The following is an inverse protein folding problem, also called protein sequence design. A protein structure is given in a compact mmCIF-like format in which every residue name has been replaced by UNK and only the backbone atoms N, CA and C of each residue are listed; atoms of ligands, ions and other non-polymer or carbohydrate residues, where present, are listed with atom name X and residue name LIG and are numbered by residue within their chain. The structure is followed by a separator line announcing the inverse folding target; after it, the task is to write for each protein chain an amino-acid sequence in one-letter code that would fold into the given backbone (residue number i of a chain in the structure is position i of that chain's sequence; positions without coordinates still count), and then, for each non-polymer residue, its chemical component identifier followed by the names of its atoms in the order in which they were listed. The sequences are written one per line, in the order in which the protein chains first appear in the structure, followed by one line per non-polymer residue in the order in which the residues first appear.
data_IF_455350619785
#
_entry.id   IF_455350619785
#
_cell.length_a   1.000
_cell.length_b   1.000
_cell.length_c   1.000
_cell.angle_alpha   90.00
_cell.angle_beta   90.00
_cell.angle_gamma   90.00
#
_symmetry.space_group_name_H-M   'P 1'
#
loop_
_entity.id
_entity.type
_entity.pdbx_description
1 polymer ?
#
# COMPACT_ATOMS: atom_id res chain seq x y z
N UNK A 1 -10.95 12.21 -10.16
CA UNK A 1 -11.69 11.74 -10.79
C UNK A 1 -11.72 11.81 -12.28
N UNK A 2 -10.57 11.86 -13.05
CA UNK A 2 -10.90 12.13 -14.43
C UNK A 2 -11.66 10.83 -15.57
N UNK A 3 -11.51 9.63 -14.94
CA UNK A 3 -11.92 8.77 -15.63
C UNK A 3 -13.00 8.15 -15.23
N UNK A 4 -13.62 8.70 -14.00
CA UNK A 4 -14.59 7.67 -13.31
C UNK A 4 -14.58 6.47 -12.70
N UNK A 5 -13.55 5.87 -13.37
CA UNK A 5 -13.56 4.16 -13.08
C UNK A 5 -12.11 3.58 -12.55
N UNK A 6 -12.27 2.39 -12.17
CA UNK A 6 -10.95 2.18 -11.38
C UNK A 6 -10.30 1.14 -13.15
N UNK A 7 -10.84 1.12 -14.25
CA UNK A 7 -10.96 0.11 -15.60
C UNK A 7 -9.15 0.38 -15.99
N UNK A 8 -8.60 1.48 -16.05
CA UNK A 8 -7.64 1.98 -16.85
C UNK A 8 -6.71 1.08 -16.01
N UNK A 9 -6.64 1.13 -14.45
CA UNK A 9 -5.06 0.63 -13.34
C UNK A 9 -5.78 -1.18 -13.96
N UNK A 10 -6.88 -1.77 -13.84
CA UNK A 10 -7.35 -3.27 -14.05
C UNK A 10 -6.51 -3.31 -15.37
N UNK A 11 -6.94 -2.82 -16.41
CA UNK A 11 -6.24 -2.73 -17.28
C UNK A 11 -4.30 -2.77 -17.58
N UNK A 12 -3.77 -2.19 -17.19
CA UNK A 12 -2.39 -1.72 -16.72
C UNK A 12 -1.60 -3.52 -15.88
N UNK A 13 -2.76 -3.76 -14.93
CA UNK A 13 -2.50 -4.66 -13.69
C UNK A 13 -2.94 -6.45 -15.11
N UNK A 14 -3.74 -6.53 -15.68
CA UNK A 14 -3.72 -7.65 -16.43
C UNK A 14 -2.91 -7.27 -17.54
N UNK A 15 -2.47 -6.47 -18.23
CA UNK A 15 -1.28 -6.60 -19.67
C UNK A 15 -0.32 -6.97 -18.84
N UNK A 16 -0.06 -6.93 -17.59
CA UNK A 16 1.51 -7.07 -16.57
C UNK A 16 2.11 -5.74 -17.10
N UNK A 17 1.74 -4.76 -17.12
CA UNK A 17 2.22 -3.23 -16.91
C UNK A 17 2.45 -2.63 -15.19
N UNK A 18 1.66 -2.73 -14.94
CA UNK A 18 1.83 -3.20 -12.87
C UNK A 18 1.47 -4.57 -13.10
N UNK A 19 2.50 -5.02 -11.89
CA UNK A 19 2.17 -6.28 -10.62
C UNK A 19 1.34 -6.02 -10.01
N UNK A 20 0.72 -4.86 -9.39
CA UNK A 20 -0.48 -4.67 -8.61
C UNK A 20 0.15 -3.25 -7.84
N UNK A 21 -0.71 -3.84 -6.48
CA UNK A 21 -0.86 -2.28 -5.43
C UNK A 21 -0.59 -3.05 -4.21
N UNK A 22 0.37 -2.20 -2.98
CA UNK A 22 0.61 -2.42 -1.47
C UNK A 22 0.15 -1.19 -0.81
N UNK A 23 -0.79 -1.06 0.17
CA UNK A 23 -0.93 -0.44 1.00
C UNK A 23 -0.27 -0.41 1.94
N UNK A 24 0.75 1.08 1.91
CA UNK A 24 1.77 0.59 2.97
C UNK A 24 1.38 1.59 3.99
N UNK A 25 1.23 1.01 4.91
CA UNK A 25 0.34 1.79 6.41
C UNK A 25 1.58 1.61 7.35
N UNK A 26 0.76 2.11 8.36
CA UNK A 26 1.17 1.97 10.10
C UNK A 26 2.16 3.30 10.87
N UNK A 27 2.69 3.05 11.42
CA UNK A 27 3.53 4.03 12.55
C UNK A 27 4.79 4.08 12.51
N UNK A 28 5.59 4.72 13.43
CA UNK A 28 7.04 4.68 13.66
C UNK A 28 7.23 3.93 14.85
N UNK A 29 7.54 2.33 15.03
CA UNK A 29 7.83 1.56 16.38
C UNK A 29 9.65 2.17 16.51
N UNK A 30 9.29 2.36 17.73
CA UNK A 30 10.66 3.03 18.48
C UNK A 30 11.42 1.50 18.90
N UNK A 31 11.26 0.54 18.63
CA UNK A 31 11.85 -1.17 18.56
C UNK A 31 13.26 -1.03 16.95
N UNK A 32 12.57 0.05 15.79
CA UNK A 32 12.97 -0.02 14.55
C UNK A 32 13.76 0.95 14.61
N UNK A 33 14.73 0.94 13.43
CA UNK A 33 15.15 2.84 13.11
C UNK A 33 13.81 3.15 12.23
N UNK A 34 13.07 4.42 13.14
CA UNK A 34 11.94 5.02 12.15
C UNK A 34 12.63 5.66 10.63
N UNK A 35 11.55 5.40 10.23
CA UNK A 35 11.45 4.95 8.43
C UNK A 35 12.10 4.00 7.85
N UNK A 36 12.91 3.51 8.44
CA UNK A 36 14.18 2.77 7.67
C UNK A 36 13.11 1.60 6.65
N UNK A 37 11.99 1.00 7.45
CA UNK A 37 11.15 -0.19 6.81
C UNK A 37 11.00 0.02 5.50
N UNK A 38 9.88 1.27 5.99
CA UNK A 38 9.34 2.03 5.33
C UNK A 38 9.67 2.51 3.93
N UNK A 39 10.48 3.32 3.76
CA UNK A 39 11.25 3.70 3.08
C UNK A 39 11.99 2.40 2.38
N UNK A 40 12.44 1.44 2.41
CA UNK A 40 13.18 0.13 2.21
C UNK A 40 12.57 -0.21 0.94
N UNK A 41 10.97 -0.70 1.66
CA UNK A 41 10.10 -1.49 0.95
C UNK A 41 9.84 -1.10 0.23
N UNK A 42 9.16 0.44 0.03
CA UNK A 42 8.61 1.22 -1.09
C UNK A 42 9.36 1.27 -2.27
N UNK A 43 11.06 1.62 -1.73
CA UNK A 43 11.83 1.52 -3.16
C UNK A 43 11.70 0.14 -3.93
N UNK A 44 11.59 -1.14 -3.14
CA UNK A 44 11.69 -2.59 -3.48
C UNK A 44 10.27 -2.59 -4.31
N UNK A 45 9.03 -2.05 -3.90
CA UNK A 45 7.79 -1.90 -4.60
C UNK A 45 7.80 -1.42 -5.89
N UNK A 46 8.17 0.08 -5.82
CA UNK A 46 8.58 0.30 -6.77
C UNK A 46 9.35 0.10 -7.89
N UNK A 47 10.84 -0.69 -7.87
CA UNK A 47 11.39 -1.18 -8.54
C UNK A 47 10.72 -2.63 -9.53
N UNK A 48 9.58 -3.01 -8.96
CA UNK A 48 8.97 -4.22 -9.30
C UNK A 48 7.97 -3.87 -9.81
N UNK A 49 7.34 -2.74 -10.20
CA UNK A 49 6.22 -2.15 -10.78
C UNK A 49 4.94 -1.84 -10.00
N UNK A 50 4.88 -2.25 -8.92
CA UNK A 50 4.32 -2.32 -7.72
C UNK A 50 3.63 -0.26 -7.34
N UNK A 51 2.78 -0.20 -7.39
CA UNK A 51 2.30 0.98 -7.30
C UNK A 51 1.91 0.92 -5.79
N UNK A 52 2.32 2.08 -5.06
CA UNK A 52 2.75 1.97 -3.61
C UNK A 52 0.84 3.21 -3.02
N UNK A 53 0.23 3.12 -2.78
CA UNK A 53 -0.68 3.72 -1.51
C UNK A 53 -0.44 3.62 -0.14
N UNK A 54 -0.67 5.10 0.44
CA UNK A 54 0.16 5.19 2.10
C UNK A 54 -0.81 6.06 2.41
N UNK A 55 -0.78 6.04 3.96
CA UNK A 55 -1.53 6.91 4.85
C UNK A 55 -0.81 6.83 6.54
N UNK A 56 -0.62 8.30 6.68
CA UNK A 56 -0.34 8.18 8.05
C UNK A 56 1.48 8.47 8.13
N UNK A 57 2.24 8.12 8.84
CA UNK A 57 3.34 7.56 8.98
C UNK A 57 4.60 6.99 8.29
N UNK A 58 3.64 6.69 7.48
CA UNK A 58 4.44 5.54 6.40
C UNK A 58 4.02 6.99 5.41
N UNK A 59 3.41 7.50 4.65
CA UNK A 59 3.29 8.86 4.12
C UNK A 59 4.29 9.56 4.69
N UNK A 60 4.13 10.33 5.98
CA UNK A 60 5.09 10.97 6.12
C UNK A 60 6.50 10.24 5.57
N UNK A 61 6.89 9.53 6.09
CA UNK A 61 8.41 8.90 5.89
C UNK A 61 8.57 8.93 4.31
N UNK A 62 7.73 8.58 3.74
CA UNK A 62 7.70 8.52 1.68
C UNK A 62 7.85 9.74 1.53
N UNK A 63 6.98 11.49 2.04
CA UNK A 63 7.39 12.33 1.61
C UNK A 63 8.72 12.99 2.41
N UNK A 64 9.26 12.79 3.50
CA UNK A 64 10.40 13.15 3.49
C UNK A 64 11.51 12.53 2.87
N UNK A 65 11.28 11.12 2.15
CA UNK A 65 12.44 10.31 1.52
C UNK A 65 12.35 10.98 -0.18
N UNK A 66 11.13 11.61 -0.33
CA UNK A 66 10.98 12.24 -1.67
C UNK A 66 10.09 11.39 -2.99
N UNK A 67 9.79 9.95 -1.76
CA UNK A 67 8.73 9.27 -2.68
C UNK A 67 7.80 9.57 -3.64
N UNK A 68 6.82 11.15 -2.74
CA UNK A 68 6.22 11.65 -3.33
C UNK A 68 6.03 12.74 -4.69
N UNK A 69 7.27 12.70 -4.95
CA UNK A 69 7.53 13.63 -5.57
C UNK A 69 7.30 12.30 -6.96
N UNK A 70 6.82 12.88 -7.76
CA UNK A 70 7.21 12.24 -9.42
C UNK A 70 8.56 12.31 -9.86
N UNK A 71 9.19 13.58 -10.17
CA UNK A 71 10.12 13.91 -10.84
C UNK A 71 11.47 12.87 -9.92
N UNK A 72 11.36 12.85 -8.21
CA UNK A 72 12.69 12.21 -7.86
C UNK A 72 12.22 10.73 -7.55
N UNK A 73 10.76 10.35 -7.98
CA UNK A 73 10.43 9.17 -7.29
C UNK A 73 10.58 8.25 -8.76
N UNK A 74 10.99 8.80 -9.87
CA UNK A 74 11.06 8.24 -11.22
C UNK A 74 12.67 6.77 -11.42
N UNK A 75 13.31 7.64 -10.26
CA UNK A 75 14.60 6.81 -10.43
C UNK A 75 14.52 5.41 -9.53
N UNK A 76 13.52 5.05 -8.37
CA UNK A 76 13.07 3.89 -7.99
C UNK A 76 12.21 3.41 -8.94
N UNK A 77 11.02 3.40 -10.03
CA UNK A 77 10.37 3.04 -10.56
C UNK A 77 10.93 2.07 -11.58
N UNK A 78 10.25 1.03 -11.72
CA UNK A 78 10.63 0.30 -12.91
C UNK A 78 9.98 0.59 -14.28
N UNK A 79 9.99 0.06 -15.07
CA UNK A 79 9.59 1.01 -16.56
C UNK A 79 8.21 0.44 -16.64
N UNK A 80 7.45 -0.47 -16.13
CA UNK A 80 5.86 0.26 -16.17
C UNK A 80 5.43 0.79 -15.34
N UNK A 81 5.58 0.90 -13.75
CA UNK A 81 5.61 1.87 -13.37
C UNK A 81 5.55 3.32 -13.65
N UNK A 82 6.69 3.81 -14.42
CA UNK A 82 6.99 4.64 -14.96
C UNK A 82 6.41 4.97 -16.00
N UNK A 83 6.15 4.82 -16.34
CA UNK A 83 5.09 4.61 -17.70
C UNK A 83 3.66 5.20 -17.29
N UNK A 84 3.10 4.03 -16.42
CA UNK A 84 1.88 4.46 -15.89
C UNK A 84 1.56 5.88 -15.22
N UNK A 85 2.51 6.41 -14.47
CA UNK A 85 2.82 7.71 -13.82
C UNK A 85 2.99 8.98 -14.85
N UNK A 86 3.70 8.96 -15.81
CA UNK A 86 4.05 9.42 -16.49
C UNK A 86 2.41 10.01 -17.49
N UNK A 87 1.38 8.56 -17.62
CA UNK A 87 0.55 8.80 -18.63
C UNK A 87 -0.40 9.20 -17.76
N UNK A 88 -0.84 8.81 -16.27
CA UNK A 88 -1.99 9.23 -15.87
C UNK A 88 -1.42 10.65 -15.00
N UNK A 89 -0.28 11.00 -15.15
CA UNK A 89 0.05 12.42 -14.12
C UNK A 89 0.27 11.78 -12.58
N UNK A 90 0.69 11.20 -12.63
CA UNK A 90 0.57 10.73 -10.62
C UNK A 90 1.57 10.27 -10.11
N UNK A 91 1.81 10.62 -9.34
CA UNK A 91 3.23 9.84 -8.58
C UNK A 91 3.28 8.73 -8.44
N UNK A 92 4.67 7.95 -7.92
CA UNK A 92 4.43 5.94 -7.88
C UNK A 92 3.93 5.75 -6.23
N UNK A 93 3.84 6.76 -5.44
CA UNK A 93 3.12 7.20 -4.14
C UNK A 93 2.79 7.59 -4.20
N UNK A 94 0.88 7.10 -4.09
CA UNK A 94 -0.18 7.86 -3.31
C UNK A 94 -0.33 8.17 -2.22
N UNK A 95 -0.70 9.49 -1.72
CA UNK A 95 -1.30 9.55 -0.18
C UNK A 95 -2.92 9.50 -0.48
N UNK A 96 -3.26 8.80 0.55
CA UNK A 96 -4.92 8.71 1.24
C UNK A 96 -5.42 9.04 2.38
N UNK A 97 -4.45 9.88 3.19
CA UNK A 97 -4.77 10.60 3.95
C UNK A 97 -4.03 10.39 5.36
N UNK A 98 -4.83 10.57 6.71
CA UNK A 98 -4.22 9.66 7.85
C UNK A 98 -4.38 8.60 7.97
N UNK A 99 -3.74 7.70 9.22
CA UNK A 99 -4.13 6.27 9.54
C UNK A 99 -5.68 6.19 10.19
N UNK A 100 -6.73 6.77 10.37
CA UNK A 100 -7.85 6.54 10.13
C UNK A 100 -8.38 6.52 9.23
N UNK A 101 -8.32 7.58 7.93
CA UNK A 101 -8.59 7.30 6.57
C UNK A 101 -8.36 5.69 5.69
N UNK A 102 -7.60 4.83 6.46
CA UNK A 102 -7.72 3.70 5.79
C UNK A 102 -8.46 2.83 4.80
N UNK A 103 -9.65 3.16 5.29
CA UNK A 103 -11.16 2.97 5.27
C UNK A 103 -11.35 3.17 3.84
N UNK A 104 -10.61 4.27 3.09
CA UNK A 104 -10.48 4.67 1.50
C UNK A 104 -9.79 3.52 0.42
N UNK A 105 -8.73 3.02 1.36
CA UNK A 105 -7.95 2.12 0.52
C UNK A 105 -9.03 0.68 0.36
N UNK A 106 -10.14 0.58 1.36
CA UNK A 106 -10.96 -0.59 1.26
C UNK A 106 -11.91 -0.44 0.25
N UNK A 107 -12.59 0.63 0.34
CA UNK A 107 -13.19 1.14 -0.79
C UNK A 107 -12.91 1.29 -2.26
N UNK A 108 -11.68 1.48 -2.47
CA UNK A 108 -10.76 1.77 -3.43
C UNK A 108 -10.52 -0.25 -3.99
N UNK A 109 -10.40 -0.85 -3.06
CA UNK A 109 -10.70 -2.00 -2.97
C UNK A 109 -11.63 -2.90 -3.80
N UNK A 110 -12.97 -2.32 -2.55
CA UNK A 110 -13.86 -3.21 -3.10
C UNK A 110 -14.73 -2.37 -4.54
N UNK A 111 -14.60 -1.12 -5.22
CA UNK A 111 -14.54 -0.51 -6.24
C UNK A 111 -13.99 -1.42 -7.71
N UNK A 112 -12.04 -1.80 -7.10
CA UNK A 112 -11.51 -1.94 -8.13
C UNK A 112 -12.35 -3.89 -8.05
N UNK A 113 -12.75 -4.40 -7.17
CA UNK A 113 -13.58 -5.96 -7.36
C UNK A 113 -14.49 -5.83 -7.91
N UNK A 114 -15.66 -5.17 -8.26
CA UNK A 114 -16.68 -4.46 -8.70
C UNK A 114 -16.48 -4.70 -10.30
N UNK A 115 -15.50 -3.51 -10.60
CA UNK A 115 -15.14 -3.62 -11.75
C UNK A 115 -14.66 -4.39 -12.67
N UNK A 116 -13.51 -5.63 -11.68
CA UNK A 116 -13.23 -6.05 -12.31
C UNK A 116 -14.17 -7.87 -12.18
N UNK A 117 -15.08 -7.97 -11.58
CA UNK A 117 -15.71 -8.66 -11.03
C UNK A 117 -14.55 -9.81 -10.52
N UNK A 118 -13.56 -9.84 -9.24
CA UNK A 118 -13.16 -10.89 -8.64
C UNK A 118 -12.93 -10.76 -7.43
N UNK A 119 -13.35 -11.53 -6.91
CA UNK A 119 -13.54 -10.85 -5.31
C UNK A 119 -12.16 -9.97 -4.60
N UNK A 120 -12.40 -9.30 -3.48
CA UNK A 120 -11.37 -8.40 -3.12
C UNK A 120 -9.87 -9.60 -2.69
N UNK A 121 -10.25 -10.96 -1.99
CA UNK A 121 -9.00 -11.57 -2.21
C UNK A 121 -8.08 -12.01 -3.06
N UNK A 122 -8.50 -11.76 -4.58
CA UNK A 122 -8.44 -12.55 -5.27
C UNK A 122 -7.52 -11.33 -6.32
N UNK A 123 -7.75 -9.64 -5.59
CA UNK A 123 -7.14 -8.47 -6.37
C UNK A 123 -5.49 -8.65 -6.14
N UNK A 124 -4.75 -8.32 -7.07
CA UNK A 124 -3.12 -7.79 -6.87
C UNK A 124 -2.95 -7.28 -5.69
N UNK A 125 -3.61 -6.93 -4.62
CA UNK A 125 -3.66 -5.72 -3.31
C UNK A 125 -2.91 -6.94 -2.50
N UNK A 126 -2.17 -6.40 -1.53
CA UNK A 126 -1.45 -6.61 -0.18
C UNK A 126 -1.43 -5.51 1.05
N UNK A 127 -1.57 -5.72 1.91
CA UNK A 127 -1.42 -4.49 2.90
C UNK A 127 0.01 -5.05 3.55
N UNK A 128 0.86 -3.88 4.44
CA UNK A 128 1.92 -3.78 4.79
C UNK A 128 2.02 -2.98 5.58
N UNK A 129 2.43 -3.27 6.76
CA UNK A 129 2.63 -2.29 8.24
C UNK A 129 3.47 -2.95 8.87
N UNK A 130 5.33 -2.25 8.29
CA UNK A 130 6.60 -2.44 8.60
C UNK A 130 6.81 -2.07 9.80
N UNK A 131 6.42 -0.94 10.47
CA UNK A 131 6.72 -0.26 11.66
C UNK A 131 5.25 0.15 12.60
N UNK A 132 4.63 -0.70 12.31
CA UNK A 132 3.39 -0.54 12.92
C UNK A 132 3.49 -0.55 14.73
N UNK A 133 2.77 0.07 15.58
CA UNK A 133 3.11 -0.03 17.16
C UNK A 133 2.27 0.04 18.09
N UNK A 134 0.93 0.75 17.74
CA UNK A 134 -0.36 0.64 18.43
C UNK A 134 -1.27 -0.43 18.47
N UNK A 135 -2.26 -0.63 19.35
CA UNK A 135 -3.86 -0.57 19.25
C UNK A 135 -4.45 -0.60 18.35
N UNK A 136 -4.68 0.16 17.71
CA UNK A 136 -5.15 1.06 16.80
C UNK A 136 -4.93 0.16 15.00
N UNK A 137 -3.16 -0.19 14.82
CA UNK A 137 -2.70 -0.79 14.39
C UNK A 137 -2.88 -2.16 13.83
N UNK A 138 -3.25 -3.32 15.42
CA UNK A 138 -3.67 -4.39 15.17
C UNK A 138 -5.68 -3.96 14.76
N UNK A 139 -6.05 -3.21 15.01
CA UNK A 139 -7.71 -3.29 14.50
C UNK A 139 -7.43 -3.54 13.58
N UNK A 140 -6.63 -2.36 13.03
CA UNK A 140 -7.12 -1.50 11.69
C UNK A 140 -6.36 -3.32 11.18
N UNK A 141 -5.31 -3.86 11.47
CA UNK A 141 -4.68 -5.38 10.65
C UNK A 141 -5.86 -6.10 10.79
N UNK A 142 -6.53 -6.38 11.78
CA UNK A 142 -7.60 -7.35 11.40
C UNK A 142 -8.91 -6.91 10.83
N UNK A 143 -9.35 -5.74 10.63
CA UNK A 143 -9.87 -5.48 9.82
C UNK A 143 -9.79 -5.55 7.90
N UNK A 144 -8.25 -5.19 7.77
CA UNK A 144 -7.93 -5.52 6.11
C UNK A 144 -7.69 -6.85 6.43
N UNK A 145 -7.66 -7.93 6.95
CA UNK A 145 -7.11 -9.40 6.78
C UNK A 145 -9.10 -9.78 7.05
N UNK A 146 -9.89 -9.39 8.11
CA UNK A 146 -11.19 -9.86 7.63
C UNK A 146 -11.70 -9.67 6.40
N UNK A 147 -10.89 -8.86 5.09
CA UNK A 147 -11.72 -8.50 4.25
C UNK A 147 -11.01 -9.49 3.05
N UNK A 148 -10.34 -10.19 3.42
CA UNK A 148 -9.84 -11.34 2.56
C UNK A 148 -7.98 -10.76 2.12
N UNK A 149 -7.70 -9.90 2.72
CA UNK A 149 -6.56 -8.75 1.69
C UNK A 149 -5.62 -9.64 2.72
N UNK A 150 -4.10 -10.09 2.28
CA UNK A 150 -3.39 -10.67 2.75
C UNK A 150 -2.06 -9.19 3.41
N UNK A 151 -1.58 -9.44 4.32
CA UNK A 151 -1.26 -8.26 5.48
C UNK A 151 0.02 -8.75 5.72
N UNK A 152 0.85 -8.13 5.64
CA UNK A 152 2.75 -8.33 6.31
C UNK A 152 2.73 -7.65 7.51
N UNK A 153 3.07 -7.87 8.84
CA UNK A 153 3.44 -6.95 9.60
C UNK A 153 5.24 -7.38 9.77
N UNK A 154 6.02 -6.09 9.92
CA UNK A 154 7.40 -5.93 9.73
C UNK A 154 7.98 -6.03 11.79
N UNK A 155 6.45 -6.21 12.33
CA UNK A 155 6.98 -6.53 14.10
C UNK A 155 5.69 -7.11 14.10
N UNK A 156 6.38 -8.19 15.37
CA UNK A 156 5.68 -9.27 15.41
C UNK A 156 4.13 -8.88 16.58
N UNK A 157 3.47 -9.26 16.25
CA UNK A 157 1.78 -8.56 17.19
C UNK A 157 2.12 -9.21 18.55
N UNK A 158 2.05 -8.62 19.55
CA UNK A 158 1.72 -8.69 20.94
C UNK A 158 0.50 -9.70 21.26
N UNK A 159 0.12 -10.38 20.27
CA UNK A 159 -1.07 -11.24 20.61
C UNK A 159 -0.77 -12.81 21.32
N UNK A 160 0.01 -13.02 22.48
CA UNK A 160 0.78 -14.17 23.07
C UNK A 160 -0.20 -14.78 23.66
N UNK A 161 -1.93 -14.38 24.28
CA UNK A 161 -2.50 -14.62 25.28
C UNK A 161 -3.26 -16.09 25.13
N UNK A 162 -3.01 -16.88 23.70
CA UNK A 162 -3.63 -18.05 23.49
C UNK A 162 -2.86 -19.14 22.77
N UNK A 163 -2.44 -20.25 23.54
CA UNK A 163 -1.46 -21.25 22.25
C UNK A 163 -2.02 -21.59 21.21
N UNK A 164 -3.42 -21.41 21.05
CA UNK A 164 -4.26 -21.60 19.57
C UNK A 164 -4.52 -20.38 18.23
N UNK A 165 -3.38 -19.64 19.17
CA UNK A 165 -3.30 -18.43 17.84
C UNK A 165 -2.30 -18.00 17.98
N UNK A 166 -0.99 -18.31 18.77
CA UNK A 166 0.33 -18.68 17.83
C UNK A 166 1.00 -19.44 17.72
#
# INVERSE_FOLDING_TARGET
DEFGTTKPLLECVTSGVLRGAVAMVGCNNPKVRPDSAHIGLMKKMLENDIIVITTGCAAQAAAKAGLMDPEKAKEYCGAGLKRVCELAGIPPVLHMGSCVDISRMLILAAELSKDSGIPISQLPVVGCAPEWMSEKAVSIGNYVVATGIETFLGVDPYVKGSSEIC
#
